data_IF_089756162860
#
_entry.id   IF_089756162860
#
_cell.length_a   1.000
_cell.length_b   1.000
_cell.length_c   1.000
_cell.angle_alpha   90.00
_cell.angle_beta   90.00
_cell.angle_gamma   90.00
#
_symmetry.space_group_name_H-M   'P 1'
#
loop_
_entity.id
_entity.type
_entity.pdbx_description
1 polymer ?
#
# COMPACT_ATOMS: atom_id res chain seq x y z
N UNK A 1 -3.39 -7.61 -6.84
CA UNK A 1 -2.21 -7.62 -7.34
C UNK A 1 -2.04 -7.89 -8.44
N UNK A 2 -1.09 -7.10 -9.51
CA UNK A 2 -1.17 -7.58 -10.67
C UNK A 2 0.63 -8.10 -10.97
N UNK A 3 0.46 -9.31 -11.23
CA UNK A 3 2.36 -9.30 -11.42
C UNK A 3 2.84 -9.17 -13.12
N UNK A 4 3.91 -9.51 -13.75
CA UNK A 4 4.60 -9.05 -14.71
C UNK A 4 3.95 -9.92 -15.60
N UNK A 5 3.51 -11.17 -15.37
CA UNK A 5 2.89 -12.05 -16.51
C UNK A 5 1.41 -11.46 -16.72
N UNK A 6 1.19 -10.68 -16.34
CA UNK A 6 -0.10 -9.88 -16.75
C UNK A 6 -1.48 -10.86 -15.81
N UNK A 7 -0.62 -11.71 -15.01
CA UNK A 7 -2.22 -12.45 -13.89
C UNK A 7 -2.49 -11.60 -12.85
N UNK A 8 -3.63 -12.01 -12.41
CA UNK A 8 -4.33 -10.64 -11.20
C UNK A 8 -4.15 -12.39 -10.22
N UNK A 9 -3.83 -11.07 -8.73
CA UNK A 9 -3.68 -11.98 -7.73
C UNK A 9 -4.78 -11.22 -6.75
N UNK A 10 -5.49 -11.94 -6.14
CA UNK A 10 -6.43 -11.34 -4.43
C UNK A 10 -6.27 -11.81 -3.60
N UNK A 11 -7.01 -12.16 -2.30
CA UNK A 11 -7.51 -12.68 -1.40
C UNK A 11 -8.84 -12.72 -0.83
N UNK A 12 -9.46 -13.53 -0.75
CA UNK A 12 -10.92 -13.33 -0.17
C UNK A 12 -11.03 -14.54 1.33
N UNK A 13 -11.42 -14.12 2.32
CA UNK A 13 -12.14 -14.08 3.48
C UNK A 13 -13.48 -15.02 3.19
N UNK A 14 -13.36 -16.69 3.39
CA UNK A 14 -14.83 -17.24 3.94
C UNK A 14 -14.76 -17.89 5.24
N UNK A 15 -16.50 -17.39 5.20
CA UNK A 15 -17.24 -17.82 6.65
C UNK A 15 -17.99 -18.68 6.58
N UNK A 16 -17.80 -19.56 5.53
CA UNK A 16 -19.21 -20.55 5.25
C UNK A 16 -18.31 -22.19 5.11
N UNK A 17 -17.14 -22.27 5.19
CA UNK A 17 -16.45 -23.57 4.74
C UNK A 17 -15.24 -23.18 5.67
N UNK A 18 -15.29 -22.69 7.07
CA UNK A 18 -14.33 -22.22 8.00
C UNK A 18 -14.01 -20.64 8.28
N UNK A 19 -12.93 -20.40 9.11
CA UNK A 19 -12.64 -18.93 9.02
C UNK A 19 -11.24 -18.91 8.13
N UNK A 20 -11.25 -18.75 6.81
CA UNK A 20 -10.70 -18.97 6.07
C UNK A 20 -10.16 -17.82 5.21
N UNK A 21 -9.00 -17.57 5.01
CA UNK A 21 -8.30 -16.77 3.97
C UNK A 21 -7.54 -17.33 2.45
N UNK A 22 -8.61 -17.04 1.31
CA UNK A 22 -8.03 -17.64 -0.10
C UNK A 22 -7.07 -16.95 -0.91
N UNK A 23 -6.17 -17.08 -1.31
CA UNK A 23 -5.41 -16.63 -2.13
C UNK A 23 -5.79 -17.07 -3.83
N UNK A 24 -6.59 -16.29 -4.17
CA UNK A 24 -7.04 -16.28 -5.85
C UNK A 24 -6.31 -15.74 -6.64
N UNK A 25 -5.84 -16.41 -8.11
CA UNK A 25 -5.27 -16.38 -9.06
C UNK A 25 -6.40 -15.96 -10.14
N UNK A 26 -6.70 -15.16 -11.14
CA UNK A 26 -7.18 -14.44 -12.28
C UNK A 26 -6.25 -14.67 -13.78
N UNK A 27 -6.04 -15.42 -14.49
CA UNK A 27 -5.37 -15.73 -15.56
C UNK A 27 -5.67 -14.35 -16.41
N UNK A 28 -4.38 -13.48 -16.68
CA UNK A 28 -5.22 -12.22 -17.70
C UNK A 28 -5.75 -11.35 -17.80
N UNK A 29 -7.08 -11.42 -16.72
CA UNK A 29 -8.07 -10.44 -16.36
C UNK A 29 -9.18 -10.69 -15.22
N UNK A 30 -9.59 -9.88 -15.00
CA UNK A 30 -9.91 -9.88 -13.11
C UNK A 30 -11.70 -10.64 -13.88
N UNK A 31 -11.62 -11.87 -14.37
CA UNK A 31 -13.30 -12.12 -14.39
C UNK A 31 -13.72 -13.47 -13.32
N UNK A 32 -14.43 -12.99 -12.49
CA UNK A 32 -14.97 -13.70 -11.30
C UNK A 32 -14.95 -15.17 -11.39
N UNK A 33 -15.08 -15.81 -12.56
CA UNK A 33 -16.20 -16.67 -13.08
C UNK A 33 -14.72 -17.93 -13.49
N UNK A 34 -13.23 -17.22 -13.68
CA UNK A 34 -12.43 -17.58 -13.98
C UNK A 34 -10.98 -17.53 -13.06
N UNK A 35 -11.48 -18.25 -12.33
CA UNK A 35 -10.27 -18.18 -10.94
C UNK A 35 -9.21 -19.16 -10.38
N UNK A 36 -8.73 -19.22 -9.80
CA UNK A 36 -7.84 -20.49 -9.48
C UNK A 36 -7.15 -20.15 -7.99
N UNK A 37 -7.81 -21.11 -6.87
CA UNK A 37 -7.35 -21.36 -5.55
C UNK A 37 -5.84 -21.96 -5.63
N UNK A 38 -5.07 -20.58 -5.00
CA UNK A 38 -3.43 -20.72 -5.06
C UNK A 38 -3.20 -21.51 -3.73
N UNK A 39 -3.70 -21.12 -3.01
CA UNK A 39 -3.61 -21.51 -1.31
C UNK A 39 -4.75 -20.99 -0.41
N UNK A 40 -4.69 -21.89 0.73
CA UNK A 40 -5.86 -21.38 1.68
C UNK A 40 -4.81 -21.13 2.95
N UNK A 41 -5.09 -20.20 3.56
CA UNK A 41 -4.69 -20.62 5.23
C UNK A 41 -5.95 -19.86 6.20
N UNK A 42 -6.06 -20.92 7.14
CA UNK A 42 -7.25 -20.94 8.46
C UNK A 42 -6.79 -19.35 9.26
N UNK A 43 -7.36 -19.34 9.34
CA UNK A 43 -7.12 -18.09 10.87
C UNK A 43 -6.82 -18.79 11.94
N UNK A 44 -5.86 -17.50 12.40
CA UNK A 44 -5.26 -18.33 13.84
C UNK A 44 -6.45 -18.01 15.03
N UNK A 45 -7.70 -17.36 14.50
CA UNK A 45 -8.71 -17.10 15.67
C UNK A 45 -9.69 -18.14 15.98
N UNK A 46 -10.27 -18.61 16.15
CA UNK A 46 -10.90 -19.97 16.37
C UNK A 46 -12.82 -19.72 15.65
N UNK A 47 -12.67 -18.47 16.32
CA UNK A 47 -14.11 -17.81 15.81
C UNK A 47 -14.27 -16.44 15.12
N UNK A 48 -13.08 -16.25 14.44
CA UNK A 48 -13.03 -14.82 14.05
C UNK A 48 -12.07 -14.95 12.53
N UNK A 49 -12.02 -13.84 12.00
CA UNK A 49 -10.46 -13.37 11.13
C UNK A 49 -10.36 -12.26 11.14
N UNK A 50 -8.90 -12.26 10.99
CA UNK A 50 -8.11 -10.91 11.20
C UNK A 50 -8.84 -9.72 10.13
N UNK A 51 -8.39 -8.70 10.02
CA UNK A 51 -8.57 -7.61 8.96
C UNK A 51 -7.25 -7.57 8.65
N UNK A 52 -7.57 -7.96 7.19
CA UNK A 52 -6.48 -8.24 6.35
C UNK A 52 -7.15 -7.19 5.32
N UNK A 53 -6.15 -5.49 5.09
CA UNK A 53 -6.83 -4.61 4.26
C UNK A 53 -5.92 -5.18 2.89
N UNK A 54 -4.38 -5.74 2.70
CA UNK A 54 -3.59 -5.81 1.79
C UNK A 54 -3.22 -6.86 2.16
N UNK A 55 -1.97 -8.01 1.13
CA UNK A 55 -1.21 -9.09 1.40
C UNK A 55 -0.21 -8.87 0.46
N UNK A 56 1.12 -9.32 1.08
CA UNK A 56 2.60 -9.03 0.12
C UNK A 56 2.24 -10.62 -0.81
N UNK A 57 3.08 -10.37 -1.71
CA UNK A 57 3.88 -11.49 -3.01
C UNK A 57 4.93 -11.25 -3.72
N UNK A 58 5.74 -12.04 -3.46
CA UNK A 58 7.32 -12.57 -4.27
C UNK A 58 6.69 -13.41 -5.80
N UNK A 59 7.73 -13.57 -6.51
CA UNK A 59 7.50 -14.63 -7.85
C UNK A 59 7.67 -15.97 -7.29
N UNK A 60 7.79 -16.23 -5.88
CA UNK A 60 7.41 -17.94 -5.37
C UNK A 60 6.46 -18.05 -3.83
N UNK A 61 6.11 -16.82 -3.31
CA UNK A 61 5.47 -16.86 -1.80
C UNK A 61 4.39 -16.00 -2.13
N UNK A 62 3.28 -16.40 -1.11
CA UNK A 62 2.52 -15.24 -0.60
C UNK A 62 2.93 -14.71 1.10
N UNK A 63 3.14 -13.47 1.30
CA UNK A 63 3.07 -13.11 2.27
C UNK A 63 1.83 -12.31 2.67
N UNK A 64 1.34 -13.50 4.06
CA UNK A 64 -0.19 -13.43 4.96
C UNK A 64 0.70 -12.49 6.19
N UNK A 65 -0.33 -11.25 6.84
CA UNK A 65 0.05 -11.03 7.94
C UNK A 65 -1.36 -10.95 8.31
N UNK A 66 -1.86 -12.28 9.45
CA UNK A 66 -3.11 -12.05 10.51
C UNK A 66 -2.87 -10.81 11.51
N UNK A 67 -3.52 -9.79 11.70
CA UNK A 67 -3.65 -8.59 12.31
C UNK A 67 -4.85 -9.12 13.85
N UNK A 68 -4.59 -8.55 15.03
CA UNK A 68 -5.78 -8.96 16.54
C UNK A 68 -6.81 -7.89 15.79
N UNK A 69 -6.99 -7.35 14.85
CA UNK A 69 -8.18 -6.83 14.56
C UNK A 69 -9.28 -7.22 13.82
N UNK A 70 -10.35 -8.14 15.13
CA UNK A 70 -10.75 -9.66 14.57
C UNK A 70 -12.35 -9.30 14.24
N UNK A 71 -12.88 -9.55 13.10
CA UNK A 71 -14.03 -9.92 13.01
C UNK A 71 -14.94 -11.45 13.25
N UNK A 72 -16.08 -11.31 13.50
CA UNK A 72 -16.99 -12.48 13.42
C UNK A 72 -18.22 -12.15 12.22
N UNK A 73 -18.57 -13.22 11.75
CA UNK A 73 -19.41 -12.85 10.85
C UNK A 73 -20.65 -14.08 11.26
N UNK A 74 -21.56 -12.85 11.90
CA UNK A 74 -23.24 -13.74 12.07
C UNK A 74 -24.28 -13.70 10.92
N UNK A 75 -25.10 -14.89 10.45
CA UNK A 75 -25.26 -15.07 9.43
C UNK A 75 -26.61 -15.28 10.10
N UNK A 76 -28.01 -14.83 9.41
CA UNK A 76 -29.20 -14.64 9.72
C UNK A 76 -30.29 -14.98 8.18
N UNK A 77 -30.28 -16.70 7.91
CA UNK A 77 -30.86 -16.55 6.35
C UNK A 77 -29.81 -16.33 5.54
N UNK A 78 -30.19 -15.28 4.35
CA UNK A 78 -29.45 -14.12 3.56
C UNK A 78 -28.62 -13.19 4.14
N UNK A 79 -28.46 -12.69 5.30
CA UNK A 79 -28.09 -11.24 5.57
C UNK A 79 -26.96 -11.97 6.60
N UNK A 80 -25.79 -11.49 6.27
CA UNK A 80 -24.73 -11.39 6.92
C UNK A 80 -24.05 -10.54 7.43
N UNK A 81 -24.27 -10.10 8.87
CA UNK A 81 -23.69 -9.27 9.25
C UNK A 81 -22.10 -9.22 9.66
N UNK A 82 -21.01 -8.37 9.96
CA UNK A 82 -19.74 -8.51 9.89
C UNK A 82 -19.70 -7.44 11.52
N UNK A 83 -19.01 -8.00 12.57
CA UNK A 83 -18.90 -7.21 13.66
C UNK A 83 -17.68 -7.11 13.82
N UNK A 84 -17.04 -6.19 14.06
CA UNK A 84 -15.93 -5.77 14.57
C UNK A 84 -15.62 -6.10 16.17
N UNK A 85 -15.21 -6.84 16.68
CA UNK A 85 -15.09 -7.60 18.09
C UNK A 85 -14.11 -7.43 19.11
N UNK A 86 -12.62 -7.12 18.49
CA UNK A 86 -11.31 -6.80 19.09
C UNK A 86 -10.74 -6.28 18.44
N UNK A 87 -9.86 -5.13 19.21
CA UNK A 87 -8.47 -4.53 17.98
C UNK A 87 -7.25 -4.39 19.23
N UNK A 88 -6.63 -4.75 19.48
CA UNK A 88 -5.61 -4.83 20.22
C UNK A 88 -4.79 -3.91 19.96
N UNK A 89 -4.56 -2.96 21.01
CA UNK A 89 -3.71 -1.71 20.91
C UNK A 89 -2.16 -1.93 20.24
N UNK A 90 -1.41 -2.97 19.67
CA UNK A 90 -0.62 -2.97 18.95
C UNK A 90 -0.55 -2.21 17.15
N UNK A 91 0.53 -2.28 17.33
CA UNK A 91 0.92 -1.52 15.74
C UNK A 91 0.07 -2.32 14.26
N UNK A 92 -0.10 -1.86 13.38
CA UNK A 92 -1.51 -1.91 12.58
C UNK A 92 -0.62 -2.17 11.11
N UNK A 93 -0.26 -2.85 10.18
CA UNK A 93 0.15 -2.91 9.11
C UNK A 93 -1.25 -2.65 7.99
N UNK A 94 -1.42 -1.85 7.06
CA UNK A 94 -2.29 -1.27 6.26
C UNK A 94 -2.08 -1.84 4.78
N UNK A 95 -1.21 -1.53 4.29
CA UNK A 95 -0.57 -1.55 3.27
C UNK A 95 1.25 -2.27 2.92
N UNK A 96 1.09 -2.97 2.27
CA UNK A 96 1.98 -3.75 1.94
C UNK A 96 2.15 -2.53 0.69
N UNK A 97 3.68 -2.36 0.44
CA UNK A 97 4.44 -1.79 -0.35
C UNK A 97 4.94 -2.29 -1.47
N UNK A 98 5.80 -3.76 -1.55
CA UNK A 98 6.39 -4.56 -2.27
C UNK A 98 6.61 -5.83 -1.52
N UNK A 99 7.11 -6.24 -1.71
CA UNK A 99 7.72 -8.10 -1.43
C UNK A 99 8.65 -8.34 -2.90
N UNK A 100 9.97 -9.03 -2.60
CA UNK A 100 10.47 -9.31 -2.90
C UNK A 100 11.82 -10.51 -2.58
N UNK A 101 12.36 -11.32 -3.09
CA UNK A 101 13.29 -12.02 -2.77
C UNK A 101 14.61 -11.87 -3.22
N UNK A 102 15.67 -12.00 -2.17
CA UNK A 102 17.09 -11.22 -1.80
C UNK A 102 17.78 -11.93 -1.63
N UNK A 103 18.71 -13.03 -2.29
CA UNK A 103 19.25 -14.03 -1.79
C UNK A 103 18.64 -15.01 -1.01
N UNK A 104 18.63 -15.32 -0.11
CA UNK A 104 17.95 -16.33 0.88
C UNK A 104 16.90 -16.10 2.03
N UNK A 105 16.26 -14.69 1.86
CA UNK A 105 15.49 -13.85 2.47
C UNK A 105 13.80 -13.04 1.70
N UNK A 106 12.71 -12.75 2.23
CA UNK A 106 11.75 -12.57 2.11
C UNK A 106 12.27 -11.04 2.37
N UNK A 107 12.39 -9.82 1.29
CA UNK A 107 12.33 -8.44 1.67
C UNK A 107 10.89 -7.87 1.68
N UNK A 108 10.52 -7.55 2.98
CA UNK A 108 8.76 -6.99 2.91
C UNK A 108 8.86 -5.37 3.56
N UNK A 109 8.32 -4.67 2.62
CA UNK A 109 7.95 -3.81 2.46
C UNK A 109 6.46 -3.58 2.90
N UNK A 110 6.10 -2.92 4.10
CA UNK A 110 4.71 -2.10 4.58
C UNK A 110 4.56 -1.13 5.44
N UNK A 111 3.88 -0.29 5.20
CA UNK A 111 2.88 0.55 5.99
C UNK A 111 2.76 0.35 7.35
N UNK A 112 2.66 0.78 8.44
CA UNK A 112 2.31 0.00 9.94
C UNK A 112 1.84 1.71 10.04
N UNK A 113 0.78 1.89 11.33
CA UNK A 113 -0.10 2.50 11.96
C UNK A 113 0.03 2.35 13.59
N UNK A 114 0.06 2.98 14.23
CA UNK A 114 -0.40 2.81 16.27
C UNK A 114 -2.17 2.71 15.91
N UNK A 115 -2.36 1.84 16.98
CA UNK A 115 -3.72 1.63 16.93
C UNK A 115 -4.75 2.66 17.28
N UNK A 116 -4.48 4.09 17.57
CA UNK A 116 -4.67 5.06 17.64
C UNK A 116 -5.08 5.61 16.58
N UNK A 117 -4.59 5.47 15.43
CA UNK A 117 -4.04 6.08 14.35
C UNK A 117 -5.27 5.22 13.37
N UNK A 118 -5.38 4.17 13.49
CA UNK A 118 -6.20 3.30 12.57
C UNK A 118 -7.30 3.44 13.07
N UNK A 119 -7.84 3.37 14.43
CA UNK A 119 -9.02 3.78 14.70
C UNK A 119 -9.66 5.42 14.39
N UNK A 120 -8.66 6.08 14.40
CA UNK A 120 -9.48 7.75 13.86
C UNK A 120 -9.24 7.51 12.52
N UNK A 121 -8.87 6.73 11.55
CA UNK A 121 -8.78 6.66 9.63
C UNK A 121 -10.35 5.88 9.83
N UNK A 122 -10.42 4.87 10.57
CA UNK A 122 -12.03 4.24 10.42
C UNK A 122 -13.38 4.78 10.58
N UNK A 123 -12.74 5.56 11.86
CA UNK A 123 -14.10 6.06 12.03
C UNK A 123 -14.27 7.74 11.63
N UNK A 124 -13.39 7.98 10.70
CA UNK A 124 -14.11 9.61 9.91
C UNK A 124 -13.12 10.95 10.70
N UNK A 125 -12.65 10.53 12.04
CA UNK A 125 -12.16 11.98 12.84
C UNK A 125 -10.86 11.97 12.85
N UNK A 126 -11.06 12.82 11.54
CA UNK A 126 -9.77 13.97 11.10
C UNK A 126 -8.75 13.99 12.00
N UNK A 127 -7.53 13.30 12.24
CA UNK A 127 -6.25 13.70 12.49
C UNK A 127 -5.45 12.25 12.66
N UNK A 128 -4.97 11.76 11.58
CA UNK A 128 -3.72 10.77 12.17
C UNK A 128 -2.64 10.81 11.63
N UNK A 129 -1.87 10.55 12.91
CA UNK A 129 -0.55 11.32 13.13
C UNK A 129 0.50 9.58 13.00
N UNK A 130 0.56 9.08 12.08
CA UNK A 130 1.57 7.80 11.94
C UNK A 130 3.14 8.13 12.18
N UNK A 131 3.12 7.71 13.25
CA UNK A 131 4.65 7.80 14.44
C UNK A 131 5.58 6.95 13.80
N UNK A 132 6.42 7.30 13.90
CA UNK A 132 7.97 6.65 12.98
C UNK A 132 9.24 7.66 13.90
N UNK A 133 9.70 7.06 14.78
CA UNK A 133 11.08 6.97 15.48
C UNK A 133 11.99 6.33 15.96
N UNK A 134 13.56 7.09 16.23
CA UNK A 134 14.93 6.89 15.74
C UNK A 134 15.99 5.73 16.04
N UNK A 135 16.51 5.20 14.63
CA UNK A 135 18.34 5.28 14.61
C UNK A 135 18.84 4.22 14.78
N UNK A 136 20.23 4.40 13.87
CA UNK A 136 20.87 3.10 13.57
C UNK A 136 20.74 2.26 12.21
N UNK A 137 21.25 2.63 11.46
CA UNK A 137 21.31 1.81 9.72
C UNK A 137 22.02 0.06 10.34
N UNK A 138 21.41 -0.79 10.44
CA UNK A 138 22.21 -2.03 9.97
C UNK A 138 21.07 -2.80 9.20
N UNK A 139 21.69 -3.15 8.02
CA UNK A 139 21.11 -3.68 7.22
C UNK A 139 20.67 -5.42 7.22
N UNK A 140 20.02 -5.40 8.47
CA UNK A 140 20.17 -7.09 8.94
C UNK A 140 18.84 -6.76 10.23
N UNK A 141 17.80 -7.04 9.67
CA UNK A 141 16.29 -7.34 10.28
C UNK A 141 16.96 -8.30 11.58
N UNK A 142 17.28 -7.68 13.21
CA UNK A 142 17.56 -8.27 14.12
C UNK A 142 16.24 -9.12 13.95
N UNK A 143 16.08 -10.69 13.84
CA UNK A 143 15.58 -11.57 13.85
C UNK A 143 15.93 -12.73 15.46
N UNK A 144 15.16 -13.05 16.47
CA UNK A 144 15.10 -14.31 16.74
C UNK A 144 14.34 -15.14 16.91
N UNK A 145 14.79 -16.42 16.72
CA UNK A 145 13.80 -17.76 16.76
C UNK A 145 14.02 -18.54 18.00
N UNK A 146 12.97 -18.43 18.50
CA UNK A 146 12.33 -19.43 19.68
C UNK A 146 11.27 -20.69 19.55
N UNK A 147 11.71 -21.78 19.38
CA UNK A 147 11.14 -22.90 18.44
C UNK A 147 10.39 -22.62 17.51
N UNK A 148 9.64 -22.88 16.61
CA UNK A 148 8.87 -22.59 15.38
C UNK A 148 8.03 -20.87 15.69
N UNK A 149 9.03 -19.83 16.05
CA UNK A 149 8.09 -18.91 16.35
C UNK A 149 9.96 -17.88 15.87
N UNK A 150 9.30 -16.93 14.50
CA UNK A 150 10.84 -16.12 14.47
C UNK A 150 10.01 -14.49 14.72
N UNK A 151 10.70 -14.35 15.61
CA UNK A 151 10.26 -12.99 15.72
C UNK A 151 11.13 -11.50 15.11
N UNK A 152 10.34 -10.63 14.39
CA UNK A 152 11.26 -9.80 13.74
C UNK A 152 11.22 -8.16 13.94
N UNK A 153 11.89 -7.68 13.90
CA UNK A 153 12.33 -6.48 14.30
C UNK A 153 12.32 -5.54 13.15
N UNK A 154 11.31 -4.27 12.62
CA UNK A 154 11.04 -3.80 11.72
C UNK A 154 12.19 -2.53 11.34
N UNK A 155 12.90 -2.58 10.21
CA UNK A 155 13.27 -1.33 9.98
C UNK A 155 13.16 -0.61 9.64
N UNK A 156 13.02 0.95 10.01
CA UNK A 156 12.37 2.43 9.68
C UNK A 156 13.67 2.98 8.99
N UNK A 157 12.74 3.28 7.41
CA UNK A 157 14.37 4.04 6.48
C UNK A 157 14.04 5.71 7.32
N UNK A 158 12.79 5.69 7.68
CA UNK A 158 12.82 7.28 7.89
C UNK A 158 12.69 7.88 9.42
N UNK A 159 12.56 8.81 9.45
CA UNK A 159 12.79 9.87 10.91
C UNK A 159 11.27 10.78 11.05
N UNK A 160 10.87 11.11 9.58
CA UNK A 160 9.61 11.95 9.14
C UNK A 160 8.22 10.96 9.66
N UNK A 161 7.58 11.41 10.73
CA UNK A 161 6.42 11.01 11.25
C UNK A 161 4.67 10.98 10.72
N UNK A 162 4.91 10.90 9.44
CA UNK A 162 3.42 11.79 8.68
C UNK A 162 3.71 10.92 7.17
N UNK A 163 4.26 10.05 6.86
CA UNK A 163 4.19 9.41 5.41
C UNK A 163 3.04 8.27 5.17
N UNK A 164 2.35 8.43 4.20
CA UNK A 164 1.36 7.63 3.79
C UNK A 164 1.36 7.50 2.15
N UNK A 165 0.69 6.79 1.68
CA UNK A 165 -0.10 6.41 0.59
C UNK A 165 1.13 6.22 -0.73
N UNK A 166 2.25 6.04 0.28
CA UNK A 166 3.46 4.80 -0.29
C UNK A 166 2.71 4.19 -1.98
N UNK A 167 3.71 4.54 -3.20
CA UNK A 167 3.75 4.16 -4.16
C UNK A 167 5.09 3.55 -4.95
N UNK A 168 5.08 3.01 -6.16
CA UNK A 168 6.75 2.68 -6.22
C UNK A 168 6.44 2.23 -7.69
N UNK A 169 7.30 2.05 -8.87
CA UNK A 169 7.24 1.55 -10.72
C UNK A 169 6.83 0.75 -10.54
N UNK A 170 5.60 0.14 -10.82
CA UNK A 170 4.36 -0.91 -11.17
C UNK A 170 5.25 -2.01 -12.07
N UNK A 171 6.92 -2.08 -12.80
CA UNK A 171 7.42 -2.80 -13.65
C UNK A 171 8.07 -3.29 -12.86
N UNK A 172 8.05 -3.25 -11.42
CA UNK A 172 9.24 -3.39 -10.00
C UNK A 172 8.27 -4.42 -8.94
N UNK A 173 6.90 -4.63 -9.21
CA UNK A 173 6.11 -5.77 -8.21
C UNK A 173 6.56 -6.75 -8.30
N UNK A 174 6.90 -7.20 -6.70
CA UNK A 174 6.91 -8.63 -6.36
C UNK A 174 8.59 -8.90 -6.90
N UNK A 175 9.26 -7.74 -6.91
CA UNK A 175 10.88 -7.58 -7.45
C UNK A 175 11.68 -6.78 -6.17
N UNK A 176 12.74 -6.96 -5.90
CA UNK A 176 13.75 -5.60 -6.54
C UNK A 176 13.28 -4.91 -6.58
N UNK A 177 13.67 -3.22 -5.76
CA UNK A 177 13.53 -2.58 -6.50
C UNK A 177 14.25 -1.03 -5.49
N UNK A 178 14.63 0.05 -5.97
CA UNK A 178 14.78 0.73 -5.06
C UNK A 178 14.30 2.27 -4.90
N UNK A 179 13.20 2.88 -5.46
CA UNK A 179 12.60 3.96 -5.76
C UNK A 179 11.24 3.94 -5.30
N UNK A 180 10.85 4.81 -4.13
CA UNK A 180 9.56 4.75 -3.75
C UNK A 180 8.92 6.30 -3.05
N UNK A 181 7.91 6.33 -3.27
CA UNK A 181 7.64 7.97 -3.47
C UNK A 181 5.97 7.68 -2.39
N UNK A 182 6.48 8.59 -1.41
CA UNK A 182 4.59 8.86 -0.51
C UNK A 182 4.65 10.09 0.09
N UNK A 183 3.29 10.40 0.04
CA UNK A 183 3.13 11.34 0.52
C UNK A 183 3.05 11.74 1.85
N UNK A 184 3.77 12.84 2.45
CA UNK A 184 4.23 13.29 4.08
C UNK A 184 4.26 14.77 4.03
N UNK A 185 2.80 14.98 4.85
CA UNK A 185 1.50 15.96 5.17
C UNK A 185 1.92 16.76 3.72
N UNK A 186 2.06 17.88 3.75
CA UNK A 186 2.02 18.92 2.30
C UNK A 186 2.69 18.68 1.50
N UNK A 187 3.70 17.65 1.48
CA UNK A 187 4.93 16.91 0.14
C UNK A 187 4.74 15.92 -0.67
N UNK A 188 4.93 15.46 -1.21
CA UNK A 188 5.78 14.28 -1.88
C UNK A 188 7.06 13.99 -1.67
N UNK A 189 7.75 13.18 -1.43
CA UNK A 189 8.87 12.20 -1.21
C UNK A 189 9.40 11.33 -2.07
N UNK A 190 10.31 11.38 -2.84
CA UNK A 190 11.32 10.12 -3.09
C UNK A 190 11.63 9.54 -2.65
N UNK A 191 12.32 8.60 -2.24
CA UNK A 191 12.86 7.46 -1.20
C UNK A 191 14.09 6.37 -2.40
N UNK A 192 15.16 6.65 -2.00
CA UNK A 192 16.40 5.95 -2.97
C UNK A 192 16.48 4.51 -1.42
N UNK A 193 16.65 3.92 -1.34
CA UNK A 193 16.74 3.08 -1.00
C UNK A 193 18.03 2.15 -0.47
N UNK A 194 18.91 2.49 -1.82
CA UNK A 194 19.97 1.94 -2.01
C UNK A 194 21.00 3.15 -0.94
N UNK A 195 21.16 4.35 -1.34
CA UNK A 195 21.45 5.09 -0.65
C UNK A 195 21.08 6.07 0.03
N UNK A 196 20.12 5.47 1.05
CA UNK A 196 19.17 6.20 2.03
C UNK A 196 18.64 8.00 1.64
N UNK A 197 18.52 8.48 0.05
CA UNK A 197 18.66 9.57 -0.03
C UNK A 197 17.05 10.08 -0.36
N UNK A 198 16.45 11.44 0.06
CA UNK A 198 15.55 11.98 -0.08
C UNK A 198 15.23 12.99 -1.05
N UNK A 199 14.34 13.24 -2.18
CA UNK A 199 14.15 14.61 -3.01
C UNK A 199 12.69 14.66 -2.33
N UNK A 200 12.05 16.05 -2.78
CA UNK A 200 10.83 16.24 -1.63
C UNK A 200 10.17 17.60 -2.97
N UNK A 201 8.73 16.70 -3.79
CA UNK A 201 8.37 18.15 -4.49
C UNK A 201 6.99 18.65 -2.95
N UNK A 202 7.53 19.82 -3.12
CA UNK A 202 6.19 20.51 -2.17
C UNK A 202 5.30 21.47 -3.33
N UNK A 203 4.12 21.59 -3.02
CA UNK A 203 3.16 22.46 -3.52
C UNK A 203 3.65 23.88 -3.85
N UNK A 204 3.56 25.08 -4.17
CA UNK A 204 3.34 26.50 -4.07
C UNK A 204 4.01 27.22 -2.53
N UNK A 205 2.54 26.43 -1.84
CA UNK A 205 2.21 26.85 -0.24
C UNK A 205 1.70 25.52 0.55
N UNK A 206 1.74 26.32 2.02
CA UNK A 206 1.09 25.02 2.30
C UNK A 206 -0.28 24.61 2.84
N UNK A 207 -0.88 25.39 2.23
CA UNK A 207 -2.42 25.15 1.94
C UNK A 207 -2.64 23.82 0.06
N UNK A 208 -2.01 23.97 0.02
CA UNK A 208 -1.75 22.93 -1.13
C UNK A 208 -1.81 21.32 -1.11
N UNK A 209 -2.06 20.04 -0.90
CA UNK A 209 -1.90 19.07 -0.12
C UNK A 209 -2.38 18.29 -1.33
N UNK A 210 -1.21 16.85 -1.61
CA UNK A 210 -1.13 16.05 -2.74
C UNK A 210 -1.99 15.31 -1.57
N UNK A 211 -2.89 14.41 -2.67
CA UNK A 211 -3.23 13.31 -1.89
C UNK A 211 -3.32 12.18 -2.92
N UNK A 212 -2.66 10.84 -2.51
CA UNK A 212 -2.28 9.85 -3.43
C UNK A 212 -1.08 9.81 -4.66
N UNK A 213 0.04 9.55 -4.68
CA UNK A 213 0.48 9.75 -5.74
C UNK A 213 0.21 8.03 -7.02
N UNK A 214 0.68 8.13 -7.81
CA UNK A 214 0.48 7.21 -8.90
C UNK A 214 1.55 7.57 -9.50
N UNK A 215 2.86 6.27 -10.23
CA UNK A 215 3.95 6.36 -11.07
C UNK A 215 3.37 5.73 -12.09
N UNK A 216 3.46 6.74 -13.40
CA UNK A 216 3.56 6.35 -14.70
C UNK A 216 4.47 6.06 -15.15
N UNK A 217 5.10 4.92 -15.62
CA UNK A 217 6.71 4.36 -16.31
C UNK A 217 6.49 5.38 -17.66
N UNK A 218 7.42 5.41 -18.26
CA UNK A 218 8.04 6.21 -19.29
C UNK A 218 8.08 5.10 -20.20
N UNK A 219 7.23 4.65 -21.26
CA UNK A 219 7.16 3.21 -21.72
C UNK A 219 8.69 3.20 -22.90
N UNK A 220 9.81 3.68 -22.93
CA UNK A 220 10.96 3.93 -23.00
C UNK A 220 11.77 4.02 -21.85
N UNK A 221 11.73 4.11 -21.19
CA UNK A 221 12.36 4.02 -19.66
C UNK A 221 13.24 3.29 -19.37
N UNK A 222 14.63 3.39 -19.62
CA UNK A 222 15.67 2.56 -18.98
C UNK A 222 16.31 2.70 -17.36
N UNK A 223 15.45 3.35 -16.39
CA UNK A 223 15.85 3.58 -15.31
C UNK A 223 14.27 3.76 -14.31
N UNK A 224 14.29 2.73 -13.17
CA UNK A 224 13.37 2.41 -12.61
C UNK A 224 12.02 3.70 -12.13
N UNK A 225 13.37 4.88 -11.96
CA UNK A 225 12.17 6.65 -11.89
C UNK A 225 12.33 7.04 -12.92
N UNK A 226 12.02 6.55 -14.22
CA UNK A 226 12.01 7.03 -15.48
C UNK A 226 10.85 7.07 -15.15
N UNK A 227 10.05 7.96 -15.33
CA UNK A 227 8.33 8.39 -15.29
C UNK A 227 7.56 9.30 -14.66
N UNK A 228 6.90 9.55 -14.58
CA UNK A 228 5.41 10.83 -13.74
C UNK A 228 5.00 10.18 -12.80
N UNK A 229 5.55 10.83 -11.91
CA UNK A 229 4.24 10.87 -10.76
C UNK A 229 2.66 11.66 -10.65
N UNK A 230 1.79 11.22 -11.10
CA UNK A 230 0.87 11.99 -10.64
C UNK A 230 -0.22 11.39 -9.92
N UNK A 231 -0.59 12.85 -9.58
CA UNK A 231 -1.01 13.50 -7.86
C UNK A 231 -2.25 14.22 -7.92
N UNK A 232 -3.35 14.00 -7.69
CA UNK A 232 -4.81 14.94 -6.82
C UNK A 232 -3.78 15.74 -6.00
N UNK A 233 -4.02 17.12 -5.93
CA UNK A 233 -3.86 18.19 -4.83
C UNK A 233 -5.14 19.05 -4.70
N UNK A 234 -5.40 19.14 -3.25
CA UNK A 234 -6.42 20.01 -2.97
C UNK A 234 -5.88 21.08 -2.38
N UNK A 235 -6.78 21.90 -2.84
CA UNK A 235 -6.37 23.67 -2.35
C UNK A 235 -6.91 23.94 -0.51
N UNK A 236 -7.01 23.84 0.27
CA UNK A 236 -7.53 24.13 1.80
C UNK A 236 -8.07 25.61 2.04
N UNK A 237 -7.72 26.61 1.10
CA UNK A 237 -7.88 28.24 1.30
C UNK A 237 -8.53 28.43 0.23
N UNK A 238 -10.02 28.62 0.24
CA UNK A 238 -11.12 29.31 -0.48
C UNK A 238 -12.31 29.33 0.04
N UNK A 239 -12.93 30.32 -0.39
CA UNK A 239 -14.66 29.52 -0.52
C UNK A 239 -15.04 29.11 -1.51
N UNK A 240 -14.11 28.07 -2.39
CA UNK A 240 -14.36 27.60 -3.17
C UNK A 240 -13.42 26.65 -3.64
N UNK A 241 -12.90 25.50 -2.68
CA UNK A 241 -12.01 24.42 -2.87
C UNK A 241 -11.68 24.50 -4.05
N UNK A 242 -10.62 24.65 -4.70
CA UNK A 242 -9.90 24.22 -6.02
C UNK A 242 -9.14 22.59 -6.46
N UNK A 243 -9.36 21.90 -6.85
CA UNK A 243 -8.65 20.86 -7.36
C UNK A 243 -8.08 20.90 -8.58
N UNK A 244 -6.27 20.25 -8.13
CA UNK A 244 -6.03 20.15 -9.19
C UNK A 244 -4.95 19.01 -9.18
N UNK A 245 -4.76 18.16 -10.63
CA UNK A 245 -3.72 16.76 -10.58
C UNK A 245 -2.43 17.88 -11.13
N UNK A 246 -1.21 17.25 -10.48
CA UNK A 246 0.06 17.72 -10.75
C UNK A 246 0.95 16.15 -11.18
N UNK A 247 1.93 16.69 -12.41
CA UNK A 247 2.61 15.69 -12.76
C UNK A 247 3.58 16.11 -12.82
N UNK A 248 5.17 15.55 -11.92
CA UNK A 248 5.94 15.49 -11.38
C UNK A 248 6.29 14.56 -12.17
N UNK A 249 8.27 14.94 -12.30
CA UNK A 249 9.25 14.59 -13.23
C UNK A 249 9.59 13.60 -11.89
N UNK A 250 9.52 11.80 -11.92
CA UNK A 250 9.99 10.80 -10.84
C UNK A 250 11.16 10.92 -10.50
N UNK A 251 11.94 11.07 -11.51
CA UNK A 251 13.50 11.15 -11.31
C UNK A 251 13.97 12.37 -10.41
N UNK A 252 13.45 13.52 -10.69
CA UNK A 252 14.23 14.73 -10.42
C UNK A 252 12.86 15.32 -9.47
N UNK A 253 12.19 14.95 -9.03
CA UNK A 253 10.92 15.48 -8.30
C UNK A 253 10.69 17.24 -8.40
N UNK A 254 10.86 17.48 -9.87
CA UNK A 254 10.30 18.97 -10.26
C UNK A 254 8.94 18.67 -11.09
N UNK A 255 8.40 19.95 -10.98
CA UNK A 255 6.82 19.41 -11.71
C UNK A 255 6.88 20.41 -13.00
N UNK A 256 6.78 19.31 -13.87
CA UNK A 256 6.08 19.44 -15.44
C UNK A 256 5.08 20.02 -15.80
N UNK A 257 4.22 20.01 -15.44
CA UNK A 257 2.80 20.20 -14.98
C UNK A 257 1.28 20.13 -14.18
N UNK A 258 0.50 21.12 -14.42
CA UNK A 258 -1.13 20.86 -13.68
C UNK A 258 -1.95 20.70 -14.58
N UNK A 259 -3.20 20.46 -14.36
CA UNK A 259 -4.62 20.42 -14.82
C UNK A 259 -5.23 21.03 -13.65
N UNK A 260 -6.17 21.62 -13.40
CA UNK A 260 -6.97 22.40 -12.90
C UNK A 260 -8.22 21.96 -13.16
N UNK A 261 -9.26 21.28 -12.05
CA UNK A 261 -10.10 20.93 -12.24
C UNK A 261 -11.59 21.87 -11.61
N UNK A 262 -12.37 22.25 -12.20
CA UNK A 262 -13.52 22.68 -12.26
C UNK A 262 -14.53 22.25 -11.63
N UNK A 263 -14.34 20.85 -11.24
CA UNK A 263 -15.65 20.49 -10.57
C UNK A 263 -14.56 19.60 -9.27
N UNK A 264 -15.70 19.72 -7.82
CA UNK A 264 -14.79 19.00 -6.90
C UNK A 264 -14.31 17.62 -7.44
N UNK A 265 -12.81 17.13 -6.58
CA UNK A 265 -12.57 16.07 -7.34
C UNK A 265 -12.83 14.53 -5.94
N UNK A 266 -13.66 14.31 -5.85
CA UNK A 266 -14.29 13.14 -4.54
C UNK A 266 -12.60 12.73 -3.93
N UNK A 267 -12.55 11.52 -2.61
CA UNK A 267 -11.50 11.12 -2.29
C UNK A 267 -11.88 9.49 -2.67
N UNK A 268 -11.07 9.35 -4.03
CA UNK A 268 -10.93 8.09 -4.19
C UNK A 268 -9.88 6.60 -2.95
N UNK A 269 -10.59 5.47 -2.84
CA UNK A 269 -9.47 4.93 -1.91
C UNK A 269 -9.08 4.31 -2.57
N UNK A 270 -8.12 4.10 -3.99
CA UNK A 270 -7.85 3.18 -4.70
C UNK A 270 -7.16 3.61 -6.03
N UNK A 271 -6.21 3.64 -6.84
CA UNK A 271 -5.78 3.92 -7.89
C UNK A 271 -5.14 3.25 -8.74
N UNK A 272 -5.77 3.15 -10.10
CA UNK A 272 -4.74 2.19 -10.82
C UNK A 272 -4.55 3.11 -11.98
N UNK A 273 -3.63 2.97 -13.12
CA UNK A 273 -3.16 3.66 -14.69
C UNK A 273 -3.51 2.35 -15.60
N UNK A 274 -4.17 2.71 -16.20
CA UNK A 274 -4.80 1.96 -17.60
C UNK A 274 -3.92 2.43 -18.83
N UNK A 275 -2.39 2.08 -19.47
CA UNK A 275 -2.58 2.63 -20.87
C UNK A 275 -2.65 1.62 -21.87
N UNK A 276 -3.85 1.94 -22.82
CA UNK A 276 -4.40 1.32 -23.67
C UNK A 276 -3.32 0.79 -25.21
N UNK A 277 -2.47 1.25 -25.12
CA UNK A 277 -1.04 1.05 -26.17
C UNK A 277 -0.38 -0.65 -25.67
N UNK A 278 -0.40 -0.66 -24.16
CA UNK A 278 0.19 -2.13 -23.58
C UNK A 278 -0.55 -3.36 -23.73
N UNK A 279 -1.82 -3.03 -24.55
CA UNK A 279 -2.80 -4.14 -24.74
C UNK A 279 -2.68 -4.51 -26.41
N UNK A 280 -1.69 -5.31 -26.93
CA UNK A 280 -1.70 -5.75 -28.31
C UNK A 280 -2.43 -6.99 -28.11
N UNK A 281 -3.24 -7.34 -28.80
CA UNK A 281 -4.39 -8.59 -28.89
C UNK A 281 -4.04 -9.48 -29.57
#
# INVERSE_FOLDING_TARGET
MRDLNGDYFNMGASFCDGNNCHFLKYPGSLDMNNYQVMGTIESCFPNHIGYIHTYGMTDNYFVFCEQPCRFYARIHGRRTQLLLHHVQKNRKIINFVNCNEYENHAVIDAMDFNASDFYSFMSHKSSISSQFFPKDLNLSSTWRQENNIVMLRPQYPFSESECMYRCINTNFNCREYQYSYAQCGNSIIKFDSENGRTLTWRGENEFRTPFRSMFVPNPSGMCEDDGVLVSCCYQSRDNFPKNYMVFINAHNMEEISRLDCDSPLSFGSSDSFYSPHFMQW
#
